data_IF_376192725211
#
_entry.id   IF_376192725211
#
_cell.length_a   1.000
_cell.length_b   1.000
_cell.length_c   1.000
_cell.angle_alpha   90.00
_cell.angle_beta   90.00
_cell.angle_gamma   90.00
#
_symmetry.space_group_name_H-M   'P 1'
#
loop_
_entity.id
_entity.type
_entity.pdbx_description
1 polymer ?
#
# COMPACT_ATOMS: atom_id res chain seq x y z
N UNK A 1 25.85 -4.96 -16.90
CA UNK A 1 24.49 -4.34 -16.25
C UNK A 1 23.88 -3.34 -16.62
N UNK A 2 22.50 -3.18 -17.55
CA UNK A 2 22.26 -2.22 -18.47
C UNK A 2 21.59 -0.94 -16.98
N UNK A 3 22.32 -0.02 -17.22
CA UNK A 3 21.92 0.95 -15.91
C UNK A 3 20.66 1.55 -16.72
N UNK A 4 19.64 0.73 -16.25
CA UNK A 4 18.62 1.22 -16.86
C UNK A 4 17.96 2.69 -15.70
N UNK A 5 16.93 3.24 -16.38
CA UNK A 5 16.56 4.45 -15.30
C UNK A 5 15.22 3.73 -14.16
N UNK A 6 15.66 4.56 -12.80
CA UNK A 6 14.64 4.30 -11.79
C UNK A 6 13.51 5.37 -12.04
N UNK A 7 12.36 5.09 -11.61
CA UNK A 7 11.01 5.44 -11.43
C UNK A 7 10.79 5.55 -10.38
N UNK A 8 9.87 6.61 -9.99
CA UNK A 8 9.32 6.41 -8.34
C UNK A 8 7.86 6.41 -8.93
N UNK A 9 7.27 5.41 -8.16
CA UNK A 9 5.82 4.92 -8.08
C UNK A 9 4.98 4.84 -6.44
N UNK A 10 3.72 5.81 -6.72
CA UNK A 10 3.10 5.74 -5.75
C UNK A 10 1.75 4.09 -5.93
N UNK A 11 1.86 3.80 -5.59
CA UNK A 11 0.79 2.30 -5.03
C UNK A 11 0.22 2.04 -4.34
N UNK A 12 -1.44 2.41 -4.36
CA UNK A 12 -2.00 1.69 -3.26
C UNK A 12 -2.86 0.60 -3.17
N UNK A 13 -2.65 -0.15 -2.26
CA UNK A 13 -2.80 -2.01 -2.22
C UNK A 13 -4.24 -1.50 -1.44
N UNK A 14 -5.31 -1.86 -1.56
CA UNK A 14 -6.78 -2.48 -0.92
C UNK A 14 -7.10 -3.79 -1.03
N UNK A 15 -7.26 -4.20 0.43
CA UNK A 15 -7.67 -5.26 1.02
C UNK A 15 -9.03 -5.55 1.45
N UNK A 16 -9.84 -6.87 1.79
CA UNK A 16 -10.55 -6.79 2.81
C UNK A 16 -10.12 -7.83 4.22
N UNK A 17 -10.53 -7.83 5.10
CA UNK A 17 -9.67 -8.59 6.30
C UNK A 17 -10.63 -9.48 5.91
N UNK A 18 -10.10 -10.91 6.86
CA UNK A 18 -10.64 -12.28 6.58
C UNK A 18 -10.18 -13.25 7.54
N UNK A 19 -10.96 -14.04 8.40
CA UNK A 19 -10.07 -15.20 8.83
C UNK A 19 -9.28 -14.15 10.51
N UNK A 20 -9.74 -13.05 10.95
CA UNK A 20 -9.25 -12.51 11.89
C UNK A 20 -9.32 -13.38 12.96
N UNK A 21 -8.47 -13.39 13.74
CA UNK A 21 -8.41 -14.13 15.34
C UNK A 21 -8.68 -13.33 16.33
N UNK A 22 -9.52 -13.11 17.31
CA UNK A 22 -9.30 -12.19 18.19
C UNK A 22 -8.59 -11.62 18.99
N UNK A 23 -7.49 -12.14 19.04
CA UNK A 23 -6.70 -11.25 19.22
C UNK A 23 -5.88 -10.58 18.30
N UNK A 24 -5.66 -10.58 17.11
CA UNK A 24 -5.62 -9.68 15.60
C UNK A 24 -6.62 -8.50 15.54
N UNK A 25 -7.66 -8.94 16.33
CA UNK A 25 -9.05 -7.81 16.39
C UNK A 25 -8.64 -6.67 17.21
N UNK A 26 -8.81 -7.36 18.56
CA UNK A 26 -7.98 -6.63 19.91
C UNK A 26 -6.89 -6.06 19.19
N UNK A 27 -6.01 -6.12 18.65
CA UNK A 27 -4.35 -5.09 18.49
C UNK A 27 -4.90 -4.30 17.57
N UNK A 28 -5.76 -4.62 16.19
CA UNK A 28 -6.03 -3.64 15.23
C UNK A 28 -6.82 -2.37 15.76
N UNK A 29 -7.52 -2.45 16.60
CA UNK A 29 -8.59 -1.68 17.45
C UNK A 29 -7.84 -0.93 18.72
N UNK A 30 -6.67 -1.51 19.51
CA UNK A 30 -5.74 -0.84 19.65
C UNK A 30 -4.87 0.23 19.25
N UNK A 31 -4.92 -0.10 17.94
CA UNK A 31 -3.81 0.56 17.17
C UNK A 31 -4.53 1.21 16.14
N UNK A 32 -5.71 1.34 15.88
CA UNK A 32 -6.48 2.39 14.94
C UNK A 32 -5.96 3.65 14.95
N UNK A 33 -6.41 4.38 15.88
CA UNK A 33 -6.05 5.76 16.21
C UNK A 33 -4.52 6.07 15.62
N UNK A 34 -3.75 5.48 15.79
CA UNK A 34 -2.46 5.10 15.03
C UNK A 34 -1.90 4.81 13.29
N UNK A 35 -2.79 4.13 13.15
CA UNK A 35 -3.13 3.62 11.62
C UNK A 35 -4.11 4.43 10.57
N UNK A 36 -4.91 5.33 11.70
CA UNK A 36 -5.99 6.34 11.02
C UNK A 36 -5.61 7.13 9.62
N UNK A 37 -6.67 7.27 9.33
CA UNK A 37 -6.96 8.10 7.72
C UNK A 37 -5.65 9.91 7.71
N UNK A 38 -5.57 10.28 9.13
CA UNK A 38 -4.85 11.23 9.53
C UNK A 38 -3.20 10.92 9.44
N UNK A 39 -2.77 9.64 9.00
CA UNK A 39 -1.49 9.50 8.83
C UNK A 39 -1.15 8.66 7.84
N UNK A 40 -2.29 8.86 6.36
CA UNK A 40 -2.29 8.17 5.02
C UNK A 40 -1.38 8.97 3.90
N UNK A 41 0.26 8.71 4.35
CA UNK A 41 1.29 8.63 3.38
C UNK A 41 1.60 7.95 2.63
N UNK A 42 2.30 8.34 1.52
CA UNK A 42 3.04 7.09 1.11
C UNK A 42 4.45 7.38 1.26
N UNK A 43 4.64 5.89 1.94
CA UNK A 43 6.34 5.42 2.56
C UNK A 43 6.27 4.75 1.79
N UNK A 44 8.00 4.03 2.04
CA UNK A 44 8.42 3.14 1.25
C UNK A 44 8.27 1.51 1.92
N UNK A 45 8.23 1.73 3.57
CA UNK A 45 7.66 0.56 4.08
C UNK A 45 6.11 -0.04 3.75
N UNK A 46 5.23 1.02 3.58
CA UNK A 46 3.87 1.03 3.54
C UNK A 46 3.39 1.94 4.68
N UNK A 47 1.76 2.51 4.34
CA UNK A 47 1.46 2.97 5.49
C UNK A 47 -0.09 2.41 5.60
N UNK A 48 -0.93 1.50 6.63
CA UNK A 48 -1.20 1.22 6.92
C UNK A 48 -2.53 1.97 6.98
N UNK A 49 -3.58 1.60 6.75
CA UNK A 49 -4.96 2.46 7.42
C UNK A 49 -6.49 1.73 6.86
N UNK A 50 -7.30 1.31 7.65
CA UNK A 50 -8.63 0.88 7.84
C UNK A 50 -9.14 1.60 9.38
N UNK A 51 -10.40 1.20 9.48
CA UNK A 51 -11.65 1.93 10.23
C UNK A 51 -11.89 0.73 11.64
N UNK A 52 -12.80 1.31 11.98
CA UNK A 52 -12.90 0.27 13.52
C UNK A 52 -14.12 -0.88 12.84
N UNK A 53 -14.77 -0.58 12.36
CA UNK A 53 -15.42 -1.63 11.34
C UNK A 53 -14.92 -2.97 11.13
N UNK A 54 -13.90 -3.00 10.66
CA UNK A 54 -12.43 -3.71 10.51
C UNK A 54 -12.91 -4.86 8.97
N UNK A 55 -14.02 -3.44 8.00
CA UNK A 55 -14.33 -4.51 6.83
C UNK A 55 -13.51 -4.27 5.74
N UNK A 56 -12.19 -3.17 5.87
CA UNK A 56 -11.48 -3.26 4.52
C UNK A 56 -9.93 -2.69 5.11
N UNK A 57 -8.77 -2.53 4.41
CA UNK A 57 -7.49 -1.67 4.76
C UNK A 57 -7.00 -1.28 3.27
N UNK A 58 -6.25 -0.18 2.86
CA UNK A 58 -5.66 0.44 2.30
C UNK A 58 -4.03 0.18 2.96
N UNK A 59 -3.42 -0.30 2.02
CA UNK A 59 -2.03 0.28 1.90
C UNK A 59 -1.41 1.29 1.17
N UNK A 60 -0.55 2.17 1.14
CA UNK A 60 0.44 3.08 0.57
C UNK A 60 1.31 2.93 0.39
N UNK A 61 2.08 2.57 -0.34
CA UNK A 61 3.67 2.46 -0.75
C UNK A 61 4.11 3.34 -1.99
N UNK A 62 5.65 3.87 -1.57
CA UNK A 62 5.96 4.52 -2.55
C UNK A 62 7.24 3.39 -2.80
N UNK A 63 7.32 3.11 -4.39
CA UNK A 63 7.55 1.56 -5.10
C UNK A 63 8.95 2.66 -6.02
N UNK A 64 10.20 2.02 -5.72
CA UNK A 64 11.18 2.50 -6.40
C UNK A 64 11.70 1.58 -7.32
N UNK A 65 11.93 1.62 -9.09
CA UNK A 65 11.56 0.11 -10.18
C UNK A 65 12.10 0.80 -11.04
N UNK A 66 12.35 -0.14 -11.96
CA UNK A 66 13.20 0.26 -13.30
C UNK A 66 11.94 0.65 -14.24
N UNK A 67 12.20 1.83 -14.56
CA UNK A 67 11.14 2.33 -15.78
C UNK A 67 10.72 1.82 -16.51
N UNK A 68 11.42 0.66 -17.31
CA UNK A 68 10.89 -0.45 -18.35
C UNK A 68 9.94 -1.72 -17.54
N UNK A 69 10.21 -1.59 -16.19
CA UNK A 69 8.95 -2.40 -15.49
C UNK A 69 7.79 -1.73 -15.62
N UNK A 70 7.91 -0.64 -15.37
CA UNK A 70 6.27 0.05 -15.51
C UNK A 70 5.51 0.10 -14.27
N UNK A 71 4.06 0.69 -14.06
CA UNK A 71 3.36 0.91 -13.74
C UNK A 71 2.65 -0.99 -12.70
N UNK A 72 2.91 -1.51 -13.90
CA UNK A 72 2.22 -3.23 -13.20
C UNK A 72 3.37 -4.02 -12.39
N UNK A 73 4.54 -3.63 -12.48
CA UNK A 73 5.14 -4.16 -12.33
C UNK A 73 5.63 -3.81 -10.43
N UNK A 74 5.50 -2.40 -10.45
CA UNK A 74 5.31 -1.27 -9.47
C UNK A 74 4.25 -1.89 -8.03
N UNK A 75 2.97 -2.15 -9.12
CA UNK A 75 1.69 -3.01 -8.81
C UNK A 75 1.77 -3.82 -7.74
N UNK A 76 2.66 -5.22 -8.65
CA UNK A 76 2.62 -6.54 -8.31
C UNK A 76 3.62 -6.32 -6.44
N UNK A 77 4.87 -5.54 -6.64
CA UNK A 77 5.81 -5.46 -5.69
C UNK A 77 5.05 -4.78 -5.10
N UNK A 78 3.97 -3.76 -4.79
CA UNK A 78 3.24 -3.28 -3.56
C UNK A 78 2.47 -4.34 -3.01
N UNK A 79 1.67 -5.24 -3.80
CA UNK A 79 0.88 -6.62 -3.38
C UNK A 79 1.70 -7.72 -2.75
N UNK A 80 2.59 -7.81 -3.03
CA UNK A 80 3.95 -8.92 -2.21
C UNK A 80 4.32 -8.30 -0.89
N UNK A 81 4.99 -7.03 -0.84
CA UNK A 81 4.65 -6.51 0.44
C UNK A 81 3.94 -6.21 1.54
N UNK A 82 2.69 -6.06 1.09
CA UNK A 82 1.15 -5.83 2.03
C UNK A 82 1.02 -7.47 2.09
N UNK A 83 1.21 -8.43 1.29
CA UNK A 83 0.87 -9.74 1.48
C UNK A 83 2.03 -10.16 2.82
N UNK A 84 3.26 -9.80 2.62
CA UNK A 84 4.22 -10.21 3.48
C UNK A 84 3.88 -9.52 4.51
N UNK A 85 3.63 -8.06 4.96
CA UNK A 85 3.62 -7.54 6.12
C UNK A 85 2.26 -7.84 6.79
N UNK A 86 1.23 -8.46 6.01
CA UNK A 86 0.41 -8.85 6.62
C UNK A 86 -0.12 -10.09 7.47
N UNK A 87 1.00 -10.97 6.83
CA UNK A 87 1.49 -12.48 6.98
C UNK A 87 1.88 -12.13 7.96
N UNK A 88 3.59 -11.29 8.43
CA UNK A 88 4.67 -11.59 9.52
C UNK A 88 3.18 -10.55 10.70
N UNK A 89 2.07 -10.01 10.49
CA UNK A 89 1.34 -9.49 11.37
C UNK A 89 0.60 -10.53 11.79
N UNK A 90 0.19 -11.59 11.01
CA UNK A 90 -0.78 -12.97 11.90
C UNK A 90 -2.20 -11.49 11.35
N UNK A 91 -2.35 -11.28 10.26
CA UNK A 91 -3.61 -10.75 9.82
C UNK A 91 -4.17 -11.08 8.87
N UNK A 92 -5.02 -11.96 8.63
CA UNK A 92 -5.85 -12.95 7.88
C UNK A 92 -6.23 -11.74 6.52
N UNK A 93 -6.22 -11.58 5.26
CA UNK A 93 -6.84 -10.89 4.20
C UNK A 93 -7.36 -11.36 3.04
N UNK A 94 -7.91 -11.07 2.38
CA UNK A 94 -8.47 -11.60 0.95
C UNK A 94 -8.34 -10.31 0.25
N UNK A 95 -9.12 -10.85 -1.02
CA UNK A 95 -9.16 -10.02 -2.46
C UNK A 95 -7.97 -8.45 -2.83
N UNK A 96 -6.70 -8.88 -2.66
CA UNK A 96 -5.86 -7.63 -2.73
C UNK A 96 -6.04 -6.62 -3.98
N UNK A 97 -6.13 -6.40 -4.31
CA UNK A 97 -5.76 -4.97 -5.46
C UNK A 97 -5.08 -3.78 -5.51
N UNK A 98 -4.69 -3.54 -6.18
CA UNK A 98 -4.42 -2.31 -6.56
C UNK A 98 -3.76 -1.40 -7.32
N UNK A 99 -3.31 -0.05 -7.36
CA UNK A 99 -3.19 0.70 -8.80
C UNK A 99 -2.08 1.48 -8.33
N UNK A 100 -1.43 1.27 -9.72
CA UNK A 100 -0.01 2.31 -9.82
C UNK A 100 -0.20 3.50 -9.96
N UNK A 101 0.94 4.59 -10.07
CA UNK A 101 0.91 5.39 -10.52
C UNK A 101 2.54 6.05 -10.52
N UNK A 102 2.69 6.25 -12.24
CA UNK A 102 4.34 6.99 -12.28
C UNK A 102 4.83 8.50 -11.71
N UNK A 103 5.27 8.85 -11.03
CA UNK A 103 5.21 10.03 -10.89
C UNK A 103 6.42 10.97 -11.50
N UNK A 104 7.58 10.23 -12.02
CA UNK A 104 8.15 10.39 -12.83
C UNK A 104 7.60 10.70 -14.28
N UNK A 105 6.51 9.74 -14.67
CA UNK A 105 5.94 10.33 -16.07
C UNK A 105 4.65 10.98 -16.19
N UNK A 106 3.91 11.30 -14.60
CA UNK A 106 2.96 12.23 -14.41
C UNK A 106 3.51 13.81 -14.52
N UNK A 107 2.44 14.35 -15.95
CA UNK A 107 2.36 15.61 -16.22
C UNK A 107 1.45 15.97 -14.82
N UNK A 108 1.87 16.58 -14.28
CA UNK A 108 1.44 17.42 -13.01
C UNK A 108 0.36 18.67 -13.90
N UNK A 109 -0.49 18.85 -13.83
CA UNK A 109 -1.59 19.44 -14.38
C UNK A 109 -2.15 20.56 -13.19
N UNK A 110 -0.57 21.33 -12.94
CA UNK A 110 -0.94 22.32 -11.76
C UNK A 110 -1.94 23.56 -12.32
N UNK A 111 -3.01 23.68 -11.77
CA UNK A 111 -4.09 24.48 -11.74
C UNK A 111 -2.88 25.84 -11.39
N UNK A 112 -2.78 26.55 -12.48
CA UNK A 112 -2.36 28.01 -12.00
C UNK A 112 -3.02 28.62 -11.14
N UNK A 113 -2.48 28.89 -10.09
CA UNK A 113 -3.28 29.97 -8.92
C UNK A 113 -3.27 31.13 -9.01
#
# INVERSE_FOLDING_TARGET
>A
MSTTAQHTYRVIVRGRWDGLTAEARAKLLAEVDDHGLAQLQFTREGSLAYDTALHSFTYRYVIVSDAADGEEMAAALAEDKAETALREAGLGYRELRSAATDMDTMKINRKAR
#
